data_IF_171312271872
#
_entry.id   IF_171312271872
#
_cell.length_a   1.000
_cell.length_b   1.000
_cell.length_c   1.000
_cell.angle_alpha   90.00
_cell.angle_beta   90.00
_cell.angle_gamma   90.00
#
_symmetry.space_group_name_H-M   'P 1'
#
loop_
_entity.id
_entity.type
_entity.pdbx_description
1 polymer ?
#
# COMPACT_ATOMS: atom_id res chain seq x y z
N UNK A 1 18.00 -16.80 -1.46
CA UNK A 1 17.38 -15.40 -1.25
C UNK A 1 16.18 -15.63 -1.51
N UNK A 2 15.18 -14.67 -0.96
CA UNK A 2 13.91 -14.60 -1.06
C UNK A 2 13.83 -13.03 -1.08
N UNK A 3 13.70 -11.97 -2.02
CA UNK A 3 13.18 -10.85 -2.65
C UNK A 3 11.73 -10.27 -2.76
N UNK A 4 11.45 -9.49 -2.00
CA UNK A 4 10.01 -8.92 -2.70
C UNK A 4 9.87 -7.81 -3.17
N UNK A 5 9.45 -7.82 -3.95
CA UNK A 5 9.49 -6.19 -5.08
C UNK A 5 7.79 -5.64 -4.37
N UNK A 6 8.03 -4.60 -4.07
CA UNK A 6 6.94 -3.96 -3.44
C UNK A 6 6.64 -2.51 -3.80
N UNK A 7 5.62 -2.44 -4.89
CA UNK A 7 5.15 -1.01 -4.78
C UNK A 7 4.74 -0.33 -3.88
N UNK A 8 5.06 0.94 -3.82
CA UNK A 8 4.62 1.75 -2.32
C UNK A 8 3.58 2.48 -3.00
N UNK A 9 2.36 2.28 -2.96
CA UNK A 9 1.05 3.17 -2.06
C UNK A 9 0.73 3.82 -1.16
N UNK A 10 -0.38 3.93 -0.11
CA UNK A 10 -0.91 4.65 0.37
C UNK A 10 -0.97 3.97 1.51
N UNK A 11 -1.33 3.05 1.72
CA UNK A 11 -1.49 1.78 2.65
C UNK A 11 0.00 0.86 3.15
N UNK A 12 0.15 1.67 4.50
CA UNK A 12 1.36 0.61 5.21
C UNK A 12 1.17 -0.44 5.87
N UNK A 13 -0.36 -1.03 6.21
CA UNK A 13 0.02 -1.99 6.65
C UNK A 13 -0.61 -2.88 5.46
N UNK A 14 -0.91 -3.27 4.81
CA UNK A 14 -0.63 -3.92 3.25
C UNK A 14 0.70 -4.44 2.57
N UNK A 15 1.58 -3.13 3.09
CA UNK A 15 2.70 -3.56 2.52
C UNK A 15 3.99 -4.22 3.91
N UNK A 16 3.39 -3.61 5.25
CA UNK A 16 4.25 -4.22 6.06
C UNK A 16 3.97 -5.73 6.33
N UNK A 17 2.29 -5.94 6.69
CA UNK A 17 1.93 -7.12 7.25
C UNK A 17 2.39 -8.32 6.71
N UNK A 18 2.11 -8.87 5.78
CA UNK A 18 2.88 -10.08 4.76
C UNK A 18 4.23 -10.40 5.45
N UNK A 19 4.72 -9.30 5.69
CA UNK A 19 6.30 -9.77 5.71
C UNK A 19 6.34 -9.63 7.47
N UNK A 20 6.02 -8.95 8.34
CA UNK A 20 6.01 -8.85 9.62
C UNK A 20 5.28 -9.88 10.33
N UNK A 21 3.61 -9.53 10.26
CA UNK A 21 2.56 -10.28 10.59
C UNK A 21 2.37 -11.57 10.37
N UNK A 22 2.58 -12.16 8.93
CA UNK A 22 2.05 -13.44 8.18
C UNK A 22 3.99 -14.24 8.17
N UNK A 23 4.79 -13.52 8.51
CA UNK A 23 6.04 -14.07 8.54
C UNK A 23 6.80 -14.48 7.30
N UNK A 24 6.41 -13.86 6.42
CA UNK A 24 7.11 -14.36 4.73
C UNK A 24 8.61 -14.29 4.90
N UNK A 25 9.31 -15.39 4.58
CA UNK A 25 10.62 -15.14 4.33
C UNK A 25 11.03 -14.06 3.52
N UNK A 26 11.97 -13.41 3.71
CA UNK A 26 12.59 -12.47 3.16
C UNK A 26 14.24 -12.02 3.59
N UNK A 27 14.69 -11.83 2.52
CA UNK A 27 16.25 -11.23 2.48
C UNK A 27 16.24 -9.85 2.14
N UNK A 28 15.93 -9.81 1.28
CA UNK A 28 15.98 -8.43 0.37
C UNK A 28 14.25 -7.51 0.22
N UNK A 29 14.13 -7.08 0.05
CA UNK A 29 12.77 -5.63 -0.28
C UNK A 29 13.38 -5.03 -1.57
N UNK A 30 12.86 -4.60 -2.00
CA UNK A 30 13.11 -3.27 -3.68
C UNK A 30 11.67 -2.75 -3.47
N UNK A 31 11.93 -1.29 -2.83
CA UNK A 31 10.51 -0.53 -2.85
C UNK A 31 10.43 0.15 -4.10
N UNK A 32 9.20 0.33 -4.62
CA UNK A 32 9.17 1.46 -6.17
C UNK A 32 8.24 2.34 -5.38
N UNK A 33 8.79 3.49 -5.25
CA UNK A 33 7.86 4.80 -5.16
C UNK A 33 7.38 5.45 -6.47
N UNK A 34 6.13 5.77 -5.90
CA UNK A 34 5.75 6.12 -7.38
C UNK A 34 5.56 8.15 -7.13
N UNK A 35 5.41 8.38 -8.11
CA UNK A 35 5.02 10.29 -8.11
C UNK A 35 3.59 10.15 -8.47
N UNK A 36 2.35 10.27 -7.71
CA UNK A 36 1.31 10.20 -7.76
C UNK A 36 0.67 11.68 -7.58
N UNK A 37 -0.25 12.32 -8.46
CA UNK A 37 -1.36 13.70 -8.09
C UNK A 37 -0.24 14.54 -7.48
N UNK A 38 -0.74 15.29 -6.59
CA UNK A 38 -0.43 16.75 -5.89
C UNK A 38 0.93 16.28 -5.26
N UNK A 39 1.59 17.16 -5.03
CA UNK A 39 3.47 17.33 -4.87
C UNK A 39 2.89 17.21 -2.68
N UNK A 40 1.62 16.57 -2.48
CA UNK A 40 1.64 16.04 -0.49
C UNK A 40 1.75 14.51 -0.79
N UNK A 41 0.82 14.21 -2.09
CA UNK A 41 0.66 12.96 -2.38
C UNK A 41 2.27 12.51 -2.51
N UNK A 42 3.07 13.08 -3.42
CA UNK A 42 4.66 12.72 -3.74
C UNK A 42 5.23 12.53 -2.33
N UNK A 43 5.21 13.38 -1.31
CA UNK A 43 5.94 13.58 -0.40
C UNK A 43 5.13 12.45 0.92
N UNK A 44 4.25 12.42 0.83
CA UNK A 44 3.49 11.26 1.76
C UNK A 44 4.04 9.71 1.23
N UNK A 45 3.92 9.74 -0.32
CA UNK A 45 4.60 8.38 -0.77
C UNK A 45 6.07 8.30 -0.46
N UNK A 46 6.64 9.08 -0.22
CA UNK A 46 8.18 9.30 0.10
C UNK A 46 8.65 8.80 1.35
N UNK A 47 7.70 9.45 2.20
CA UNK A 47 7.46 9.80 3.92
C UNK A 47 7.23 7.71 4.36
N UNK A 48 6.67 7.53 3.12
CA UNK A 48 6.00 5.97 3.52
C UNK A 48 6.91 4.85 3.33
N UNK A 49 7.67 5.20 2.24
CA UNK A 49 8.81 4.36 1.36
C UNK A 49 10.04 4.84 2.45
N UNK A 50 10.24 5.56 2.71
CA UNK A 50 11.59 6.00 4.12
C UNK A 50 11.20 5.12 5.30
N UNK A 51 9.75 5.33 5.69
CA UNK A 51 9.46 4.64 7.13
C UNK A 51 9.31 2.78 6.91
N UNK A 52 8.96 2.94 5.87
CA UNK A 52 8.77 0.85 5.36
C UNK A 52 10.16 0.43 4.89
N UNK A 53 11.01 1.07 4.70
CA UNK A 53 12.90 1.00 4.41
C UNK A 53 12.87 0.74 5.86
N UNK A 54 13.26 1.73 6.93
CA UNK A 54 13.56 1.54 8.27
C UNK A 54 13.05 0.59 8.98
N UNK A 55 11.75 -0.12 8.60
CA UNK A 55 11.03 -1.11 9.39
C UNK A 55 11.32 -2.21 9.22
N UNK A 56 11.68 -2.17 7.49
CA UNK A 56 12.08 -3.89 7.11
C UNK A 56 13.44 -4.05 7.71
N UNK A 57 14.15 -2.92 7.78
CA UNK A 57 15.39 -3.23 7.95
C UNK A 57 15.67 -3.61 9.12
N UNK A 58 15.05 -2.72 10.20
CA UNK A 58 14.97 -2.63 11.82
C UNK A 58 14.16 -4.48 12.49
N UNK A 59 13.22 -4.55 11.83
CA UNK A 59 12.22 -5.69 11.86
C UNK A 59 12.84 -6.83 11.89
N UNK A 60 13.41 -6.74 10.15
CA UNK A 60 13.42 -7.90 9.66
C UNK A 60 14.76 -8.22 9.35
N UNK A 61 15.84 -7.20 9.30
CA UNK A 61 17.06 -7.51 9.25
C UNK A 61 17.18 -7.41 7.73
N UNK A 62 16.08 -7.35 6.51
CA UNK A 62 16.19 -7.26 5.42
C UNK A 62 17.02 -6.26 4.87
N UNK A 63 17.71 -6.47 3.34
CA UNK A 63 18.10 -5.51 3.08
C UNK A 63 17.40 -4.57 1.96
N UNK A 64 17.54 -3.47 1.59
CA UNK A 64 16.11 -2.93 1.11
C UNK A 64 17.11 -1.47 -0.42
N UNK A 65 16.47 -1.74 -1.08
CA UNK A 65 16.64 -0.60 -1.93
C UNK A 65 15.58 -0.26 -2.51
N UNK A 66 15.83 1.08 -3.03
CA UNK A 66 14.36 2.21 -3.38
C UNK A 66 14.73 2.62 -4.65
N UNK A 67 13.28 2.33 -5.80
CA UNK A 67 13.74 2.72 -6.50
C UNK A 67 12.48 3.59 -7.29
N UNK A 68 12.54 4.37 -8.14
CA UNK A 68 11.20 5.34 -8.65
C UNK A 68 10.25 4.78 -9.70
N UNK A 69 9.27 4.63 -10.02
CA UNK A 69 8.31 4.57 -11.01
C UNK A 69 7.81 6.14 -11.16
N UNK A 70 8.10 6.41 -12.44
CA UNK A 70 8.42 7.75 -13.20
C UNK A 70 6.68 8.01 -13.20
N UNK A 71 5.89 7.21 -13.55
CA UNK A 71 4.04 7.58 -13.55
C UNK A 71 3.84 5.96 -13.25
N UNK A 72 2.89 6.50 -12.47
CA UNK A 72 1.83 5.04 -11.63
C UNK A 72 0.64 4.83 -13.04
N UNK A 73 0.10 5.84 -13.69
CA UNK A 73 -0.97 5.53 -14.42
C UNK A 73 0.04 5.07 -16.08
N UNK A 74 1.26 5.09 -16.17
CA UNK A 74 1.54 4.62 -17.53
C UNK A 74 1.79 2.75 -17.42
N UNK A 75 0.89 1.94 -17.73
CA UNK A 75 0.68 0.36 -17.39
C UNK A 75 2.17 0.07 -18.09
N UNK A 76 2.40 0.50 -19.31
CA UNK A 76 3.68 -0.32 -20.48
C UNK A 76 5.08 0.13 -19.48
N UNK A 77 5.04 1.29 -18.98
CA UNK A 77 6.76 1.51 -18.18
C UNK A 77 6.39 0.64 -16.61
N UNK A 78 5.28 0.84 -16.36
CA UNK A 78 5.24 -0.29 -14.98
C UNK A 78 5.61 -1.75 -15.71
N UNK A 79 4.72 -2.28 -16.33
CA UNK A 79 5.30 -3.58 -16.95
C UNK A 79 6.58 -3.81 -17.39
N UNK A 80 7.09 -3.03 -17.97
CA UNK A 80 8.99 -3.08 -18.58
C UNK A 80 9.53 -2.90 -17.16
N UNK A 81 9.48 -2.15 -15.92
CA UNK A 81 9.64 -1.80 -15.28
C UNK A 81 9.76 -3.32 -14.19
N UNK A 82 8.91 -4.03 -13.59
CA UNK A 82 7.88 -4.92 -13.23
C UNK A 82 8.85 -6.31 -13.48
N UNK A 83 8.48 -6.36 -15.12
CA UNK A 83 9.25 -7.04 -16.01
C UNK A 83 10.77 -7.62 -15.70
N UNK A 84 11.55 -6.33 -15.99
CA UNK A 84 12.70 -6.26 -15.98
C UNK A 84 13.59 -6.62 -14.33
N UNK A 85 12.89 -6.25 -13.55
CA UNK A 85 13.44 -6.27 -11.86
C UNK A 85 13.50 -7.53 -11.72
N UNK A 86 12.26 -8.42 -12.27
CA UNK A 86 11.70 -9.54 -11.61
C UNK A 86 12.67 -10.62 -12.39
N UNK A 87 13.44 -10.64 -13.85
CA UNK A 87 14.19 -10.97 -14.31
C UNK A 87 15.83 -10.68 -13.34
N UNK A 88 16.00 -9.71 -13.09
CA UNK A 88 17.33 -9.35 -12.73
C UNK A 88 17.53 -10.25 -11.52
N UNK A 89 16.45 -10.29 -10.40
CA UNK A 89 16.33 -10.82 -9.18
C UNK A 89 16.10 -12.47 -9.51
N UNK A 90 15.69 -13.08 -10.54
CA UNK A 90 15.98 -14.63 -10.58
C UNK A 90 17.46 -14.72 -11.00
N UNK A 91 17.57 -13.93 -12.07
CA UNK A 91 19.46 -13.78 -12.81
C UNK A 91 20.25 -14.18 -11.19
N UNK A 92 20.27 -13.37 -10.44
CA UNK A 92 20.90 -13.25 -9.05
C UNK A 92 20.51 -14.07 -8.52
N UNK A 93 19.73 -15.44 -8.56
CA UNK A 93 19.52 -16.50 -8.03
C UNK A 93 18.27 -16.29 -6.99
N UNK A 94 17.46 -15.12 -6.96
CA UNK A 94 16.38 -14.75 -5.98
C UNK A 94 14.75 -15.54 -6.71
N UNK A 95 14.75 -16.32 -4.61
CA UNK A 95 13.28 -15.76 -5.04
C UNK A 95 12.39 -14.92 -5.09
N UNK A 96 11.30 -14.78 -6.04
CA UNK A 96 10.96 -13.25 -6.50
C UNK A 96 9.37 -13.44 -5.56
N UNK A 97 8.83 -12.27 -4.92
CA UNK A 97 7.74 -12.35 -4.45
C UNK A 97 7.23 -10.50 -5.09
N UNK A 98 6.00 -10.60 -5.86
CA UNK A 98 5.48 -9.71 -5.83
C UNK A 98 4.35 -8.93 -5.30
N UNK A 99 4.51 -8.18 -4.51
CA UNK A 99 3.30 -7.26 -4.16
C UNK A 99 2.96 -6.42 -4.68
N UNK A 100 1.09 -6.95 -5.01
CA UNK A 100 0.54 -6.52 -6.13
C UNK A 100 -1.02 -5.47 -5.20
N UNK A 101 -0.46 -5.01 -3.94
CA UNK A 101 -1.69 -4.65 -2.95
C UNK A 101 -2.25 -3.48 -2.74
N UNK A 102 -1.08 -2.21 -3.10
CA UNK A 102 -1.22 -1.03 -2.45
C UNK A 102 -1.12 0.43 -3.21
N UNK A 103 -0.77 -0.19 -4.64
CA UNK A 103 -0.55 0.94 -5.24
C UNK A 103 -1.72 1.01 -6.29
N UNK A 104 -2.29 2.19 -7.52
CA UNK A 104 -3.39 2.40 -8.37
C UNK A 104 -3.68 1.18 -9.18
N UNK A 105 -4.67 0.74 -9.99
CA UNK A 105 -4.75 -0.18 -10.30
C UNK A 105 -4.08 -0.85 -11.63
N UNK A 106 -3.59 0.28 -12.55
CA UNK A 106 -2.88 0.53 -13.72
C UNK A 106 -1.32 -0.60 -12.80
N UNK A 107 -0.86 0.01 -12.40
CA UNK A 107 0.51 -0.78 -11.67
C UNK A 107 0.44 -1.73 -10.99
N UNK A 108 -0.67 -2.48 -10.35
CA UNK A 108 -0.83 -3.73 -9.92
C UNK A 108 -1.04 -4.73 -11.12
N UNK A 109 -1.66 -3.91 -11.88
CA UNK A 109 -2.02 -4.83 -13.08
C UNK A 109 -1.02 -5.49 -13.61
N UNK A 110 -0.01 -4.60 -13.92
CA UNK A 110 1.04 -4.69 -14.50
C UNK A 110 2.06 -5.33 -14.45
N UNK A 111 2.43 -5.05 -12.73
CA UNK A 111 3.40 -6.12 -11.91
C UNK A 111 2.66 -7.21 -12.11
N UNK A 112 0.76 -7.80 -11.48
CA UNK A 112 1.09 -9.19 -11.92
C UNK A 112 0.66 -9.79 -13.11
N UNK A 113 1.04 -8.46 -14.65
CA UNK A 113 0.96 -9.25 -15.58
C UNK A 113 2.63 -9.59 -16.19
N UNK A 114 3.33 -9.07 -15.82
CA UNK A 114 4.79 -8.98 -15.58
C UNK A 114 5.46 -10.47 -15.42
N UNK A 115 5.15 -10.57 -13.66
CA UNK A 115 5.11 -11.78 -13.45
C UNK A 115 4.62 -13.08 -14.13
N UNK A 116 3.30 -12.88 -14.21
CA UNK A 116 2.68 -13.82 -14.91
C UNK A 116 3.57 -14.30 -16.20
N UNK A 117 4.01 -13.54 -17.06
CA UNK A 117 4.57 -13.62 -18.62
C UNK A 117 5.65 -14.16 -18.18
N UNK A 118 6.73 -13.46 -17.42
CA UNK A 118 7.93 -14.13 -16.92
C UNK A 118 8.28 -15.62 -16.52
N UNK A 119 6.70 -15.89 -15.71
CA UNK A 119 6.86 -17.53 -15.67
C UNK A 119 6.53 -18.41 -16.60
N UNK A 120 5.66 -17.65 -17.96
CA UNK A 120 5.49 -18.27 -18.70
C UNK A 120 6.96 -18.75 -19.82
N UNK A 121 7.60 -17.61 -19.71
CA UNK A 121 8.61 -17.15 -20.61
C UNK A 121 9.71 -18.18 -19.95
N UNK A 122 9.75 -18.42 -18.96
CA UNK A 122 10.91 -19.26 -18.15
C UNK A 122 10.55 -20.32 -17.22
N UNK A 123 10.09 -21.21 -17.85
CA UNK A 123 9.79 -22.14 -17.62
C UNK A 123 10.53 -22.92 -16.38
N UNK A 124 11.72 -23.11 -16.01
CA UNK A 124 12.43 -23.54 -14.99
C UNK A 124 12.83 -22.72 -13.48
N UNK A 125 12.43 -21.53 -13.87
CA UNK A 125 12.22 -20.10 -12.98
C UNK A 125 10.60 -20.32 -12.21
N UNK A 126 9.72 -20.62 -12.85
CA UNK A 126 8.22 -20.50 -12.57
C UNK A 126 7.71 -20.81 -11.32
N UNK A 127 8.37 -21.91 -10.18
CA UNK A 127 8.26 -21.76 -9.29
C UNK A 127 8.80 -21.08 -8.14
N UNK A 128 9.67 -20.15 -8.87
CA UNK A 128 10.58 -19.49 -7.54
C UNK A 128 9.61 -17.66 -8.10
N UNK A 129 8.71 -17.82 -9.13
CA UNK A 129 8.10 -16.36 -9.02
C UNK A 129 6.72 -16.37 -8.41
N UNK A 130 6.24 -15.63 -7.55
CA UNK A 130 5.08 -15.61 -6.75
C UNK A 130 4.26 -13.76 -6.97
N UNK A 131 3.01 -13.88 -6.68
CA UNK A 131 2.45 -12.80 -6.78
C UNK A 131 1.42 -13.06 -5.29
N UNK A 132 1.26 -12.20 -4.08
CA UNK A 132 0.36 -11.75 -3.15
C UNK A 132 -0.20 -10.44 -3.30
N UNK A 133 -1.31 -10.84 -2.46
CA UNK A 133 -2.35 -9.37 -2.63
C UNK A 133 -2.61 -9.67 -0.82
N UNK A 134 -2.34 -8.31 -0.61
CA UNK A 134 -2.93 -8.30 1.12
C UNK A 134 -4.18 -7.63 1.26
N UNK A 135 -5.46 -7.77 1.71
CA UNK A 135 -7.11 -7.49 1.39
C UNK A 135 -6.57 -6.09 2.68
N UNK A 136 -6.78 -5.11 2.72
CA UNK A 136 -7.34 -4.06 3.64
C UNK A 136 -7.92 -4.78 4.81
N UNK A 137 -7.53 -4.51 6.05
CA UNK A 137 -8.50 -4.87 7.14
C UNK A 137 -9.85 -4.05 7.29
N UNK A 138 -9.95 -2.98 6.73
CA UNK A 138 -10.91 -2.28 6.88
C UNK A 138 -11.05 -1.61 5.07
N UNK A 139 -11.87 -0.97 4.57
CA UNK A 139 -11.56 -0.03 3.75
C UNK A 139 -12.33 1.43 4.43
N UNK A 140 -11.05 2.59 4.21
CA UNK A 140 -11.34 3.63 4.97
C UNK A 140 -13.07 4.68 4.59
N UNK A 141 -12.79 4.59 3.31
CA UNK A 141 -14.46 4.56 2.68
C UNK A 141 -15.87 4.05 3.55
N UNK A 142 -15.87 2.69 3.56
CA UNK A 142 -16.54 2.11 4.91
C UNK A 142 -16.95 3.01 6.04
N UNK A 143 -15.69 3.33 6.75
CA UNK A 143 -15.33 3.43 7.99
C UNK A 143 -15.95 5.29 8.05
N UNK A 144 -15.43 5.96 7.30
CA UNK A 144 -16.01 7.29 7.05
C UNK A 144 -17.14 7.32 6.58
N UNK A 145 -18.20 6.02 5.86
CA UNK A 145 -19.76 6.25 5.65
C UNK A 145 -20.13 5.82 6.79
N UNK A 146 -19.92 5.18 8.05
CA UNK A 146 -20.03 4.40 8.85
C UNK A 146 -20.13 5.93 9.89
N UNK A 147 -18.92 6.43 9.90
CA UNK A 147 -19.04 8.21 10.89
C UNK A 147 -19.75 8.88 10.69
N UNK A 148 -20.15 9.79 9.45
CA UNK A 148 -21.18 10.79 8.66
C UNK A 148 -22.77 10.32 8.64
N UNK A 149 -22.90 8.18 8.92
CA UNK A 149 -24.57 8.34 8.97
C UNK A 149 -24.40 8.30 10.74
N UNK A 150 -23.56 8.08 11.60
CA UNK A 150 -23.80 8.08 12.64
C UNK A 150 -23.85 9.80 13.02
N UNK A 151 -22.95 10.61 12.56
CA UNK A 151 -22.34 11.83 12.93
C UNK A 151 -24.02 12.54 12.45
N UNK A 152 -24.91 12.18 11.18
CA UNK A 152 -26.07 12.43 11.11
C UNK A 152 -27.35 12.09 12.20
N UNK A 153 -27.30 11.44 11.98
CA UNK A 153 -28.07 10.71 13.55
C UNK A 153 -28.00 11.43 14.83
N UNK A 154 -26.86 12.13 15.58
CA UNK A 154 -26.90 12.78 16.77
C UNK A 154 -26.72 13.77 16.28
N UNK A 155 -26.57 14.15 15.12
CA UNK A 155 -27.26 15.75 14.84
C UNK A 155 -28.63 15.80 14.89
N UNK A 156 -29.75 14.91 14.32
CA UNK A 156 -30.77 14.80 14.02
C UNK A 156 -31.58 14.89 15.78
N UNK A 157 -30.95 13.84 16.22
CA UNK A 157 -31.32 14.03 17.97
C UNK A 157 -31.63 15.55 18.66
N UNK A 158 -30.18 16.16 17.82
CA UNK A 158 -29.70 17.38 18.56
C UNK A 158 -30.84 18.08 18.23
N UNK A 159 -31.52 17.98 16.87
CA UNK A 159 -32.09 19.35 16.31
C UNK A 159 -33.72 18.95 16.63
N UNK A 160 -33.70 17.60 17.56
CA UNK A 160 -35.00 17.43 17.95
C UNK A 160 -35.29 17.74 19.43
N UNK A 161 -33.91 18.60 20.06
CA UNK A 161 -34.13 18.86 21.42
C UNK A 161 -33.39 17.98 22.48
N UNK A 162 -33.09 16.51 21.89
CA UNK A 162 -32.13 15.55 22.71
C UNK A 162 -31.26 15.57 21.95
N UNK A 163 -30.23 16.14 23.60
CA UNK A 163 -28.94 16.53 23.47
C UNK A 163 -28.12 15.04 24.46
N UNK A 164 -27.64 14.11 23.90
CA UNK A 164 -26.75 12.99 24.80
C UNK A 164 -25.42 14.01 24.72
N UNK A 165 -24.80 14.09 25.10
CA UNK A 165 -23.46 14.72 25.77
C UNK A 165 -22.13 14.04 25.46
N UNK A 166 -22.18 12.86 25.87
CA UNK A 166 -21.67 11.50 26.00
C UNK A 166 -21.09 11.38 24.69
N UNK A 167 -22.37 11.07 24.19
CA UNK A 167 -22.31 10.63 22.83
C UNK A 167 -21.74 11.14 21.71
N UNK A 168 -21.78 13.21 22.05
CA UNK A 168 -21.26 13.69 21.47
C UNK A 168 -20.19 13.99 21.70
N UNK A 169 -19.13 13.63 22.70
CA UNK A 169 -17.92 13.66 22.69
C UNK A 169 -17.28 12.79 22.34
N UNK A 170 -17.72 11.28 22.31
CA UNK A 170 -17.24 10.14 21.82
C UNK A 170 -17.25 10.05 19.96
N UNK A 171 -18.30 10.86 19.43
CA UNK A 171 -18.56 11.32 17.89
C UNK A 171 -17.21 11.96 17.79
N UNK A 172 -16.72 12.97 18.56
CA UNK A 172 -15.70 14.23 18.23
C UNK A 172 -14.38 13.60 18.28
N UNK A 173 -13.80 12.73 19.19
CA UNK A 173 -12.76 11.74 19.26
C UNK A 173 -12.50 11.22 18.35
N UNK A 174 -13.93 10.19 17.36
CA UNK A 174 -13.55 9.41 16.30
C UNK A 174 -13.61 10.13 14.66
N UNK A 175 -13.94 11.20 14.77
CA UNK A 175 -13.98 12.26 13.97
C UNK A 175 -12.61 12.70 13.65
N UNK A 176 -12.15 13.47 15.01
CA UNK A 176 -10.44 13.44 15.03
C UNK A 176 -9.40 12.16 14.55
N UNK A 177 -10.11 11.02 14.85
CA UNK A 177 -8.84 9.56 14.55
C UNK A 177 -9.00 9.49 12.81
N UNK A 178 -10.31 9.47 12.37
CA UNK A 178 -10.54 9.52 11.20
C UNK A 178 -9.60 10.45 10.28
N UNK A 179 -10.22 11.58 10.92
CA UNK A 179 -9.43 12.93 10.14
C UNK A 179 -7.67 13.11 10.04
N UNK A 180 -7.29 12.49 11.37
CA UNK A 180 -6.12 12.02 11.56
C UNK A 180 -5.16 11.05 10.47
N UNK A 181 -6.18 10.20 10.06
CA UNK A 181 -5.80 8.73 9.34
C UNK A 181 -5.98 9.29 7.91
N UNK A 182 -6.63 10.22 7.80
CA UNK A 182 -6.85 10.83 6.27
C UNK A 182 -5.43 11.69 5.88
N UNK A 183 -5.20 12.64 6.97
CA UNK A 183 -3.81 13.26 6.78
C UNK A 183 -2.99 12.46 6.70
N UNK A 184 -2.73 11.73 7.27
CA UNK A 184 -1.54 10.82 7.34
C UNK A 184 -1.66 10.49 6.44
N UNK A 185 -2.32 9.32 5.26
CA UNK A 185 -2.81 9.03 4.08
C UNK A 185 -2.64 9.82 2.82
N UNK A 186 -2.46 11.39 3.08
CA UNK A 186 -2.55 12.37 2.34
C UNK A 186 -3.45 12.19 1.14
N UNK A 187 -4.52 11.79 1.60
CA UNK A 187 -6.08 11.97 1.22
C UNK A 187 -6.78 13.47 1.61
N UNK A 188 -6.20 14.60 0.68
CA UNK A 188 -6.70 15.92 0.77
C UNK A 188 -8.03 15.72 -0.01
N UNK A 189 -9.36 15.61 1.04
CA UNK A 189 -10.65 16.03 0.29
C UNK A 189 -10.63 17.43 -0.36
N UNK A 190 -10.04 17.40 -1.66
CA UNK A 190 -10.23 18.78 -2.13
C UNK A 190 -11.68 19.36 -2.09
N UNK A 191 -10.89 20.54 -1.61
CA UNK A 191 -12.23 21.71 -1.15
C UNK A 191 -12.44 22.59 -2.31
#
# INVERSE_FOLDING_TARGET
MTTHIVPVGFDYDRLIAPLVRDQFDVDRVVLLEGAVGSEANVEYSRNLAAKLEGDFRNLLGAETERLSLADVYDYDAAFERAYDLINAELDAGSDVWVNISSMPRPVSFAFATAAHSVILEREADRERVHTYYTAPEKYLETELAEELRRTRSLLADVADGEVDRDAAAERLVRTEELLAEFDERGTTIGA
#
